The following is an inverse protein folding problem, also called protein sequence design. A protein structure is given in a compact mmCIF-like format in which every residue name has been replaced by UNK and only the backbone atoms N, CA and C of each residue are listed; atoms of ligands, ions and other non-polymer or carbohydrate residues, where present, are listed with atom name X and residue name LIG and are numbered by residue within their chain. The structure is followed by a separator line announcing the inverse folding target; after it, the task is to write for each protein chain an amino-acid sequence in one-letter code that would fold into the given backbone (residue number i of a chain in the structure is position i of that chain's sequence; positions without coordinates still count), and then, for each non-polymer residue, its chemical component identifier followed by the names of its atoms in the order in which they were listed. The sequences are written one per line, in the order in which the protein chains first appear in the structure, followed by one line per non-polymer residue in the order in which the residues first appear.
data_IF_189573910463
#
_entry.id   IF_189573910463
#
_cell.length_a   1.000
_cell.length_b   1.000
_cell.length_c   1.000
_cell.angle_alpha   90.00
_cell.angle_beta   90.00
_cell.angle_gamma   90.00
#
_symmetry.space_group_name_H-M   'P 1'
#
loop_
_entity.id
_entity.type
_entity.pdbx_description
1 polymer ?
#
# COMPACT_ATOMS: atom_id res chain seq x y z
N UNK A 1 15.05 -20.82 -4.66
CA UNK A 1 14.93 -19.66 -4.89
C UNK A 1 13.66 -19.66 -5.22
N UNK A 2 12.79 -18.31 -4.37
CA UNK A 2 11.25 -18.43 -4.23
C UNK A 2 11.44 -17.64 -5.38
N UNK A 3 11.20 -17.43 -6.50
CA UNK A 3 10.35 -16.82 -8.13
C UNK A 3 8.90 -16.81 -7.62
N UNK A 4 8.55 -16.07 -6.33
CA UNK A 4 7.05 -15.26 -6.32
C UNK A 4 6.84 -14.57 -7.18
N UNK A 5 5.99 -15.14 -8.27
CA UNK A 5 5.48 -14.77 -9.36
C UNK A 5 3.95 -13.93 -8.95
N UNK A 6 4.45 -12.44 -9.12
CA UNK A 6 3.41 -11.18 -8.81
C UNK A 6 2.61 -11.34 -9.65
N UNK A 7 1.84 -12.09 -10.40
CA UNK A 7 0.53 -12.48 -11.14
C UNK A 7 0.02 -11.40 -10.88
N UNK A 8 0.23 -10.09 -11.00
CA UNK A 8 -0.13 -9.40 -10.87
C UNK A 8 -0.44 -7.62 -12.22
N UNK A 9 -1.23 -7.12 -12.66
CA UNK A 9 -0.40 -5.58 -13.50
C UNK A 9 0.03 -4.79 -12.53
N UNK A 10 1.20 -4.85 -13.74
CA UNK A 10 2.58 -3.93 -12.85
C UNK A 10 1.86 -2.80 -12.38
N UNK A 11 0.94 -2.02 -12.14
CA UNK A 11 0.34 -1.00 -12.34
C UNK A 11 -1.12 -1.08 -11.85
N UNK A 12 -1.95 -0.29 -11.14
CA UNK A 12 -2.93 -0.70 -10.67
C UNK A 12 -3.62 1.02 -11.15
N UNK A 13 -5.04 1.16 -11.50
CA UNK A 13 -5.97 2.34 -11.27
C UNK A 13 -6.80 2.29 -10.70
N UNK A 14 -6.72 3.05 -9.68
CA UNK A 14 -8.26 3.13 -8.63
C UNK A 14 -9.19 4.15 -8.99
N UNK A 15 -10.09 4.09 -8.71
CA UNK A 15 -11.72 4.91 -8.72
C UNK A 15 -11.44 5.82 -8.29
N UNK A 16 -10.35 6.60 -7.61
CA UNK A 16 -9.93 8.01 -7.24
C UNK A 16 -9.23 8.71 -8.77
N UNK A 17 -9.18 8.06 -9.37
CA UNK A 17 -7.82 8.42 -10.92
C UNK A 17 -6.23 8.01 -10.28
N UNK A 18 -6.20 7.81 -8.89
CA UNK A 18 -4.94 7.48 -8.53
C UNK A 18 -4.39 6.15 -8.91
N UNK A 19 -2.73 5.91 -9.07
CA UNK A 19 -2.61 5.49 -10.07
C UNK A 19 -1.33 4.50 -9.33
N UNK A 20 -1.19 3.23 -8.87
CA UNK A 20 0.02 2.91 -7.75
C UNK A 20 0.25 1.68 -8.68
N UNK A 21 1.58 1.52 -8.08
CA UNK A 21 2.63 0.81 -8.52
C UNK A 21 3.29 0.04 -7.90
N UNK A 22 3.81 -1.11 -8.05
CA UNK A 22 5.15 -1.81 -7.59
C UNK A 22 6.32 -0.86 -6.31
N UNK A 23 6.31 0.22 -7.18
CA UNK A 23 6.95 1.48 -6.90
C UNK A 23 6.81 2.66 -5.51
N UNK A 24 5.53 1.88 -5.75
CA UNK A 24 4.49 2.75 -4.84
C UNK A 24 4.73 2.13 -3.13
N UNK A 25 5.20 0.53 -3.47
CA UNK A 25 4.95 -0.40 -2.22
C UNK A 25 6.03 -0.01 -1.57
N UNK A 26 5.95 -0.21 -0.04
CA UNK A 26 6.86 0.25 0.79
C UNK A 26 8.12 -0.75 0.52
N UNK A 27 9.30 -0.32 0.79
CA UNK A 27 10.47 -1.50 0.65
C UNK A 27 10.65 -2.19 1.95
N UNK A 28 10.60 -3.89 1.54
CA UNK A 28 10.48 -4.76 2.83
C UNK A 28 10.92 -4.59 3.97
N UNK A 29 12.20 -3.67 3.63
CA UNK A 29 12.71 -3.60 5.39
C UNK A 29 12.28 -2.57 5.87
N UNK A 30 10.95 -1.85 5.35
CA UNK A 30 10.35 -0.88 6.78
C UNK A 30 9.68 -1.07 7.92
N UNK A 31 10.18 -0.02 8.71
CA UNK A 31 10.47 -0.63 10.29
C UNK A 31 8.98 0.22 10.90
N UNK A 32 8.86 1.04 10.09
CA UNK A 32 7.90 2.07 10.87
C UNK A 32 6.64 2.54 9.47
N UNK A 33 5.44 1.82 9.99
CA UNK A 33 4.16 1.70 9.21
C UNK A 33 3.46 3.50 9.63
N UNK A 34 3.33 4.53 8.65
CA UNK A 34 2.67 5.29 9.11
C UNK A 34 1.11 5.07 8.01
N UNK A 35 0.04 5.56 8.69
CA UNK A 35 -0.99 5.79 8.02
C UNK A 35 -1.10 5.56 6.26
N UNK A 36 -0.12 6.37 6.00
CA UNK A 36 0.00 6.36 4.12
C UNK A 36 0.64 5.41 3.73
N UNK A 37 1.23 4.66 3.96
CA UNK A 37 1.93 3.18 3.98
C UNK A 37 1.20 2.40 4.10
N UNK A 38 0.62 2.27 5.14
CA UNK A 38 -0.64 0.93 5.19
C UNK A 38 -1.86 1.11 4.71
N UNK A 39 -2.36 2.05 3.70
CA UNK A 39 -3.21 2.25 2.96
C UNK A 39 -2.67 1.96 1.35
N UNK A 40 -1.32 2.33 0.92
CA UNK A 40 -0.93 1.65 -0.41
C UNK A 40 -1.00 0.42 0.18
N UNK A 41 -0.58 -0.37 0.65
CA UNK A 41 -0.23 -1.95 0.96
C UNK A 41 -1.46 -2.45 0.99
N UNK A 42 -2.81 -1.74 2.02
CA UNK A 42 -4.07 -2.30 1.62
C UNK A 42 -4.57 -2.21 0.39
N UNK A 43 -4.79 -1.01 -0.34
CA UNK A 43 -4.74 -1.05 -1.63
C UNK A 43 -4.36 -1.45 -2.87
N UNK A 44 -2.65 -2.01 -2.61
CA UNK A 44 -2.09 -2.88 -3.94
C UNK A 44 -2.76 -3.97 -3.76
N UNK A 45 -3.35 -4.98 -2.05
CA UNK A 45 -4.03 -5.90 -2.05
C UNK A 45 -5.06 -6.06 -2.47
N UNK A 46 -6.21 -4.98 -2.00
CA UNK A 46 -7.51 -4.67 -2.41
C UNK A 46 -7.86 -4.86 -4.01
N UNK A 47 -7.14 -4.15 -4.88
CA UNK A 47 -7.26 -3.72 -6.17
C UNK A 47 -6.59 -4.97 -7.02
N UNK A 48 -5.75 -6.13 -6.03
CA UNK A 48 -4.92 -6.69 -6.97
C UNK A 48 -3.17 -7.00 -7.74
N UNK A 49 -2.82 -5.82 -6.93
CA UNK A 49 -1.19 -5.42 -7.47
C UNK A 49 -0.56 -6.42 -6.88
N UNK A 50 -0.92 -6.82 -5.44
CA UNK A 50 0.21 -8.03 -4.93
C UNK A 50 -1.44 -8.64 -4.09
N UNK A 51 -0.74 -10.04 -4.26
CA UNK A 51 -1.35 -10.89 -3.32
C UNK A 51 -1.58 -10.65 -2.08
N UNK A 52 -2.78 -11.32 -1.33
CA UNK A 52 -2.45 -11.01 0.45
C UNK A 52 -1.45 -11.81 0.82
N UNK A 53 -1.11 -12.81 0.66
CA UNK A 53 -0.08 -13.69 1.29
C UNK A 53 1.23 -13.10 0.63
N UNK A 54 1.34 -12.82 -0.15
CA UNK A 54 2.56 -12.00 -0.84
C UNK A 54 2.86 -10.86 0.00
N UNK A 55 1.79 -10.08 0.45
CA UNK A 55 1.82 -9.05 1.31
C UNK A 55 2.65 -9.31 2.91
N UNK A 56 1.83 -10.55 3.23
CA UNK A 56 2.33 -11.06 4.36
C UNK A 56 3.47 -11.48 4.62
N UNK A 57 3.67 -11.93 3.46
CA UNK A 57 5.29 -12.27 3.98
C UNK A 57 6.65 -11.36 3.67
N UNK A 58 5.97 -10.37 2.75
CA UNK A 58 6.92 -9.55 1.91
C UNK A 58 7.32 -8.89 3.50
N UNK A 59 6.38 -8.22 4.27
CA UNK A 59 6.28 -7.82 5.53
C UNK A 59 6.62 -8.24 6.62
N UNK A 60 6.24 -9.01 7.15
CA UNK A 60 6.04 -10.22 7.75
C UNK A 60 4.78 -9.72 8.75
N UNK A 61 4.00 -9.47 8.26
CA UNK A 61 2.31 -9.37 9.05
C UNK A 61 1.47 -10.09 9.20
N UNK A 62 0.72 -9.91 10.13
CA UNK A 62 -0.04 -10.85 10.32
C UNK A 62 -1.66 -10.88 9.36
N UNK A 63 -2.33 -11.66 8.81
CA UNK A 63 -3.55 -11.64 8.65
C UNK A 63 -4.28 -10.61 8.76
N UNK A 64 -4.81 -10.62 10.01
CA UNK A 64 -5.45 -9.81 10.67
C UNK A 64 -5.11 -8.27 10.55
N UNK A 65 -3.95 -8.17 10.78
CA UNK A 65 -3.50 -6.51 10.26
C UNK A 65 -3.46 -6.47 9.15
N UNK A 66 -3.43 -7.21 7.98
CA UNK A 66 -3.74 -6.59 6.75
C UNK A 66 -5.38 -6.21 6.54
N UNK A 67 -6.24 -6.84 7.35
CA UNK A 67 -7.49 -7.53 7.33
C UNK A 67 -7.94 -5.88 7.97
N UNK A 68 -7.22 -5.51 9.11
CA UNK A 68 -7.62 -4.41 9.73
C UNK A 68 -6.89 -3.04 8.87
N UNK A 69 -6.03 -3.44 8.28
CA UNK A 69 -5.92 -2.30 7.04
C UNK A 69 -6.48 -2.17 5.77
N UNK A 70 -7.08 -3.16 5.42
CA UNK A 70 -8.25 -3.28 3.93
C UNK A 70 -9.34 -2.56 4.78
N UNK A 71 -9.56 -2.88 5.70
CA UNK A 71 -10.97 -2.53 6.87
C UNK A 71 -10.92 -0.89 6.73
N UNK A 72 -9.89 -0.63 7.22
CA UNK A 72 -9.19 0.90 7.36
C UNK A 72 -9.37 1.77 6.43
N UNK A 73 -9.08 1.08 4.72
CA UNK A 73 -9.10 2.06 3.50
C UNK A 73 -10.55 1.78 3.45
N UNK A 74 -11.19 1.00 3.64
CA UNK A 74 -12.78 0.81 2.89
C UNK A 74 -13.89 1.42 3.98
N UNK A 75 -13.29 1.62 4.80
CA UNK A 75 -14.53 2.39 5.83
C UNK A 75 -14.09 3.85 5.68
N UNK A 76 -12.52 4.19 5.42
CA UNK A 76 -12.06 5.93 4.83
C UNK A 76 -12.28 5.90 2.91
N UNK A 77 -12.97 5.33 2.46
CA UNK A 77 -13.29 5.07 1.27
C UNK A 77 -13.23 6.31 0.56
N UNK A 78 -12.16 6.25 -0.48
CA UNK A 78 -11.97 7.42 -1.76
C UNK A 78 -11.73 8.98 -0.82
N UNK A 79 -12.34 9.02 -0.13
CA UNK A 79 -11.87 10.80 0.44
C UNK A 79 -11.33 10.71 1.92
N UNK A 80 -11.05 9.41 2.75
CA UNK A 80 -10.22 9.77 4.24
C UNK A 80 -9.04 9.75 4.70
N UNK A 81 -8.27 9.75 3.08
CA UNK A 81 -6.40 9.95 3.37
C UNK A 81 -6.11 10.89 3.02
N UNK A 82 -7.16 12.14 2.87
CA UNK A 82 -6.97 12.99 2.71
C UNK A 82 -5.74 14.10 4.51
N UNK A 83 -5.03 13.16 4.64
CA UNK A 83 -3.70 13.61 5.80
C UNK A 83 -3.05 14.39 5.33
N UNK A 84 -3.45 15.49 5.01
CA UNK A 84 -2.31 16.96 5.61
C UNK A 84 -1.13 16.78 4.26
N UNK A 85 -1.40 17.59 2.87
CA UNK A 85 0.01 18.02 2.00
C UNK A 85 0.95 18.32 3.53
N UNK A 86 2.05 17.42 3.36
CA UNK A 86 3.24 17.85 3.87
C UNK A 86 3.85 18.81 2.58
N UNK A 87 3.32 19.75 2.99
CA UNK A 87 3.81 21.24 2.55
C UNK A 87 5.47 20.90 3.31
N UNK A 88 6.81 21.33 1.58
CA UNK A 88 7.42 21.37 2.61
C UNK A 88 8.31 20.77 3.59
N UNK A 89 9.55 19.76 2.65
CA UNK A 89 10.50 19.79 2.83
C UNK A 89 11.28 19.64 0.96
N UNK A 90 11.60 21.07 0.76
CA UNK A 90 12.59 21.66 -0.02
C UNK A 90 13.49 21.71 0.47
N UNK A 91 14.62 20.73 1.13
CA UNK A 91 16.23 21.13 1.41
C UNK A 91 16.36 21.94 0.27
N UNK A 92 16.90 22.93 -0.46
CA UNK A 92 17.85 23.02 -1.61
C UNK A 92 18.48 24.54 -1.36
N UNK A 93 19.30 24.85 -0.31
CA UNK A 93 20.20 25.31 -0.37
C UNK A 93 20.94 25.61 1.17
#
# INVERSE_FOLDING_TARGET
MYLRKTDGPRVVTLPDGSVISHDDLPCADTRRWVASRKAVVAKAVLYGLIKRADAIDRYELSDDELSDWIRAVERHGLSGLKVTRIDVLRGGR
#
